data_IF_156869584653
#
_entry.id   IF_156869584653
#
_cell.length_a   1.000
_cell.length_b   1.000
_cell.length_c   1.000
_cell.angle_alpha   90.00
_cell.angle_beta   90.00
_cell.angle_gamma   90.00
#
_symmetry.space_group_name_H-M   'P 1'
#
loop_
_entity.id
_entity.type
_entity.pdbx_description
1 polymer ?
#
# COMPACT_ATOMS: atom_id res chain seq x y z
N UNK A 1 -3.24 55.32 -2.92
CA UNK A 1 -3.10 53.79 -3.73
C UNK A 1 -2.21 53.04 -3.21
N UNK A 2 -1.29 53.58 -3.37
CA UNK A 2 0.03 52.00 -3.36
C UNK A 2 -0.60 50.97 -2.31
N UNK A 3 -0.72 51.05 -1.17
CA UNK A 3 -0.90 50.39 -0.37
C UNK A 3 -1.81 48.95 -0.11
N UNK A 4 -2.81 49.19 -0.81
CA UNK A 4 -3.89 48.33 -1.79
C UNK A 4 -3.34 47.13 -1.89
N UNK A 5 -2.49 47.75 -3.21
CA UNK A 5 -1.75 46.37 -4.27
C UNK A 5 -0.36 45.67 -3.06
N UNK A 6 -0.06 46.62 -2.43
CA UNK A 6 0.65 46.21 -1.34
C UNK A 6 0.23 44.38 -0.39
N UNK A 7 -0.79 45.17 0.24
CA UNK A 7 -1.99 44.10 1.08
C UNK A 7 -1.91 43.12 0.02
N UNK A 8 -2.70 43.29 -1.27
CA UNK A 8 -3.10 42.30 -2.32
C UNK A 8 -1.76 40.89 -2.40
N UNK A 9 -0.46 41.63 -3.00
CA UNK A 9 0.38 40.80 -3.07
C UNK A 9 1.15 40.30 -1.81
N UNK A 10 0.87 40.44 -0.73
CA UNK A 10 1.34 39.71 0.43
C UNK A 10 0.19 38.47 0.84
N UNK A 11 -1.34 39.19 0.17
CA UNK A 11 -2.30 38.18 0.86
C UNK A 11 -2.28 37.09 -0.10
N UNK A 12 -1.60 36.66 -1.71
CA UNK A 12 -1.34 36.37 -2.52
C UNK A 12 -0.45 35.26 -2.20
N UNK A 13 1.13 35.77 -2.18
CA UNK A 13 1.74 34.85 -1.50
C UNK A 13 1.58 34.21 -0.40
N UNK A 14 0.77 34.52 0.81
CA UNK A 14 0.39 34.10 2.11
C UNK A 14 -0.18 33.36 1.57
N UNK A 15 -0.82 32.59 0.42
CA UNK A 15 -2.18 32.33 -0.30
C UNK A 15 -1.54 30.83 -0.89
N UNK A 16 -0.20 31.20 -1.65
CA UNK A 16 0.71 29.92 -2.68
C UNK A 16 1.60 29.52 -1.19
N UNK A 17 2.12 30.18 -0.36
CA UNK A 17 3.14 29.63 0.87
C UNK A 17 2.33 28.47 1.55
N UNK A 18 0.62 28.67 1.59
CA UNK A 18 0.01 28.05 2.33
C UNK A 18 -0.12 26.40 1.22
N UNK A 19 -0.91 26.69 0.01
CA UNK A 19 -0.61 25.59 -0.75
C UNK A 19 0.57 24.98 -1.13
N UNK A 20 1.66 25.26 -1.21
CA UNK A 20 3.20 24.66 -1.16
C UNK A 20 3.11 23.81 0.21
N UNK A 21 2.72 24.25 0.89
CA UNK A 21 2.85 23.63 2.64
C UNK A 21 1.94 22.51 2.41
N UNK A 22 0.80 22.82 2.34
CA UNK A 22 -0.19 21.66 2.21
C UNK A 22 0.15 20.47 0.67
N UNK A 23 0.69 20.54 -0.16
CA UNK A 23 1.07 20.16 -1.72
C UNK A 23 2.58 19.16 -0.73
N UNK A 24 3.93 19.89 0.11
CA UNK A 24 4.42 19.05 0.26
C UNK A 24 4.16 18.24 1.62
N UNK A 25 3.01 18.51 2.83
CA UNK A 25 2.38 17.71 3.57
C UNK A 25 1.65 16.04 2.81
N UNK A 26 1.23 16.62 1.88
CA UNK A 26 0.22 15.52 1.05
C UNK A 26 1.33 14.22 0.70
N UNK A 27 2.43 15.03 0.10
CA UNK A 27 3.61 14.44 -0.88
C UNK A 27 4.33 13.29 0.28
N UNK A 28 4.70 13.99 1.52
CA UNK A 28 4.92 13.25 2.97
C UNK A 28 4.19 12.27 2.90
N UNK A 29 2.78 12.31 3.36
CA UNK A 29 1.91 11.46 3.92
C UNK A 29 1.83 10.37 2.90
N UNK A 30 1.22 10.44 1.50
CA UNK A 30 1.76 9.56 0.84
C UNK A 30 2.92 8.54 0.26
N UNK A 31 4.26 8.88 0.30
CA UNK A 31 5.41 8.37 0.11
C UNK A 31 5.53 7.46 1.88
N UNK A 32 5.04 8.24 2.86
CA UNK A 32 4.99 7.35 4.05
C UNK A 32 4.33 5.72 3.67
N UNK A 33 2.45 6.24 3.14
CA UNK A 33 1.76 4.87 3.12
C UNK A 33 2.48 3.77 2.30
N UNK A 34 2.74 4.41 0.89
CA UNK A 34 2.97 4.44 -0.14
C UNK A 34 4.53 3.05 0.18
N UNK A 35 5.84 3.47 0.90
CA UNK A 35 6.68 2.57 1.18
C UNK A 35 6.29 1.58 2.41
N UNK A 36 5.38 1.50 3.15
CA UNK A 36 4.79 0.28 3.66
C UNK A 36 4.39 -0.69 2.83
N UNK A 37 3.42 -0.45 2.10
CA UNK A 37 2.06 -1.06 1.10
C UNK A 37 3.69 -2.03 0.59
N UNK A 38 4.63 -1.31 -0.59
CA UNK A 38 5.37 -1.71 -1.44
C UNK A 38 6.32 -2.75 -1.23
N UNK A 39 6.60 -2.49 0.35
CA UNK A 39 7.28 -3.48 0.62
C UNK A 39 6.42 -5.27 0.47
N UNK A 40 5.76 -5.11 1.21
CA UNK A 40 4.53 -6.11 0.93
C UNK A 40 4.14 -6.69 0.01
N UNK A 41 3.75 -5.91 -1.30
CA UNK A 41 3.04 -6.19 -2.59
C UNK A 41 5.08 -6.61 -3.15
N UNK A 42 6.32 -6.38 -2.83
CA UNK A 42 7.62 -6.88 -3.25
C UNK A 42 7.56 -8.11 -3.16
N UNK A 43 7.57 -8.54 -1.42
CA UNK A 43 7.54 -9.46 -0.99
C UNK A 43 6.67 -10.74 -1.33
N UNK A 44 5.06 -10.64 -2.32
CA UNK A 44 4.42 -10.96 -2.60
C UNK A 44 4.41 -11.11 -3.86
N UNK A 45 5.31 -10.46 -4.56
CA UNK A 45 5.44 -10.94 -5.50
C UNK A 45 6.91 -11.52 -6.04
N UNK A 46 7.63 -11.48 -5.10
CA UNK A 46 8.45 -12.47 -5.34
C UNK A 46 7.71 -13.83 -5.03
N UNK A 47 6.88 -14.21 -4.01
CA UNK A 47 6.58 -15.43 -3.63
C UNK A 47 5.96 -16.16 -4.92
N UNK A 48 4.96 -15.32 -5.60
CA UNK A 48 4.10 -15.64 -6.89
C UNK A 48 5.10 -15.81 -7.70
N UNK A 49 6.52 -15.16 -8.00
CA UNK A 49 7.14 -15.91 -9.23
C UNK A 49 7.90 -17.39 -8.75
N UNK A 50 7.95 -17.34 -7.38
CA UNK A 50 8.90 -18.80 -6.59
C UNK A 50 7.77 -19.80 -6.95
N UNK A 51 6.02 -19.14 -7.13
CA UNK A 51 5.12 -20.14 -7.49
C UNK A 51 4.71 -20.56 -8.93
N UNK A 52 5.65 -19.47 -9.65
CA UNK A 52 5.23 -19.59 -10.85
C UNK A 52 3.77 -18.87 -11.21
N UNK A 53 3.48 -18.52 -10.80
CA UNK A 53 2.18 -17.17 -10.74
C UNK A 53 2.77 -16.23 -11.31
N UNK A 54 2.30 -15.67 -12.63
CA UNK A 54 2.72 -14.60 -13.45
C UNK A 54 1.72 -13.29 -12.95
N UNK A 55 0.64 -13.41 -12.30
CA UNK A 55 -0.15 -12.30 -11.91
C UNK A 55 -1.02 -12.02 -11.06
N UNK A 56 -1.61 -11.41 -10.31
CA UNK A 56 -2.58 -11.03 -9.21
C UNK A 56 -4.18 -11.66 -9.54
N UNK A 57 -4.06 -11.72 -11.03
CA UNK A 57 -5.59 -12.44 -11.12
C UNK A 57 -5.25 -14.10 -11.42
N UNK A 58 -4.37 -14.43 -11.51
CA UNK A 58 -3.92 -16.09 -11.49
C UNK A 58 -3.65 -16.15 -9.83
N UNK A 59 -3.74 -15.37 -9.14
CA UNK A 59 -3.12 -15.80 -7.59
C UNK A 59 -4.62 -15.56 -6.94
N UNK A 60 -5.47 -14.88 -7.43
CA UNK A 60 -6.78 -14.67 -6.86
C UNK A 60 -7.47 -16.34 -7.17
N UNK A 61 -7.58 -16.16 -8.80
CA UNK A 61 -8.30 -17.40 -9.12
C UNK A 61 -7.68 -18.62 -8.53
N UNK A 62 -6.62 -18.68 -8.25
CA UNK A 62 -5.74 -20.15 -7.47
C UNK A 62 -6.36 -19.96 -6.33
N UNK A 63 -6.58 -18.80 -5.15
CA UNK A 63 -6.55 -19.27 -3.89
C UNK A 63 -8.37 -18.87 -3.64
N UNK A 64 -8.77 -18.49 -4.93
CA UNK A 64 -10.62 -18.36 -4.22
C UNK A 64 -10.86 -17.20 -3.87
N UNK A 65 -10.20 -16.31 -3.54
CA UNK A 65 -10.30 -15.20 -2.36
C UNK A 65 -10.79 -13.87 -2.72
N UNK A 66 -11.38 -13.24 -2.60
CA UNK A 66 -11.91 -11.75 -3.05
C UNK A 66 -10.87 -10.84 -3.62
N UNK A 67 -11.26 -10.33 -4.32
CA UNK A 67 -10.00 -8.96 -4.99
C UNK A 67 -9.67 -8.34 -3.87
N UNK A 68 -10.52 -7.49 -3.03
CA UNK A 68 -10.12 -7.25 -1.58
C UNK A 68 -9.25 -7.77 -0.46
N UNK A 69 -9.08 -9.00 -0.47
CA UNK A 69 -7.68 -9.70 0.50
C UNK A 69 -7.01 -9.74 -0.30
N UNK A 70 -6.60 -9.53 -1.68
CA UNK A 70 -5.35 -9.56 -2.19
C UNK A 70 -4.89 -8.14 -2.32
N UNK A 71 -5.85 -6.86 -2.42
CA UNK A 71 -5.26 -5.58 -1.72
C UNK A 71 -5.07 -5.04 -0.55
N UNK A 72 -5.43 -5.93 -0.02
CA UNK A 72 -4.64 -5.83 1.90
C UNK A 72 -3.49 -6.24 2.10
N UNK A 73 -3.55 -7.39 1.59
CA UNK A 73 -2.07 -8.17 1.16
C UNK A 73 -0.86 -7.24 0.78
N UNK A 74 -1.40 -6.26 -0.46
CA UNK A 74 -0.71 -5.96 -1.10
C UNK A 74 0.11 -4.62 -0.03
N UNK A 75 -1.26 -3.89 0.17
CA UNK A 75 -0.77 -2.26 1.19
C UNK A 75 -0.34 -3.47 2.72
N UNK A 76 -0.26 -4.01 3.08
CA UNK A 76 0.43 -4.52 4.01
C UNK A 76 -0.83 -4.81 5.27
N UNK A 77 -2.21 -4.83 4.78
CA UNK A 77 -2.60 -4.98 5.71
C UNK A 77 -3.35 -6.21 6.27
N UNK A 78 -2.27 -7.71 6.36
CA UNK A 78 -2.99 -8.91 6.24
C UNK A 78 -3.15 -9.02 7.65
N UNK A 79 -3.40 -8.75 8.94
CA UNK A 79 -3.89 -8.55 9.97
C UNK A 79 -4.83 -8.36 9.63
N UNK A 80 -5.81 -7.91 8.54
CA UNK A 80 -7.19 -7.39 8.64
C UNK A 80 -7.87 -8.63 7.78
N UNK A 81 -7.11 -8.98 7.25
CA UNK A 81 -7.77 -10.78 6.57
C UNK A 81 -7.83 -11.86 7.73
N UNK A 82 -8.90 -12.94 7.32
CA UNK A 82 -9.24 -14.22 7.95
C UNK A 82 -8.15 -14.71 7.62
N UNK A 83 -7.63 -15.62 8.86
CA UNK A 83 -6.81 -16.33 8.87
C UNK A 83 -7.01 -17.48 8.00
N UNK A 84 -8.38 -18.03 7.66
CA UNK A 84 -8.61 -19.32 6.54
C UNK A 84 -8.60 -18.59 5.08
N UNK A 85 -8.48 -16.91 5.18
CA UNK A 85 -8.17 -16.55 3.51
C UNK A 85 -6.86 -16.50 3.40
N UNK A 86 -5.96 -15.88 4.42
CA UNK A 86 -4.55 -16.42 4.33
C UNK A 86 -3.82 -17.44 4.27
N UNK A 87 -4.55 -18.69 4.41
CA UNK A 87 -4.38 -19.84 4.78
C UNK A 87 -4.57 -20.33 2.72
N UNK A 88 -5.63 -19.87 1.95
CA UNK A 88 -5.97 -20.20 0.85
C UNK A 88 -4.97 -19.56 -0.15
N UNK A 89 -4.85 -18.56 0.39
CA UNK A 89 -3.50 -17.98 -0.06
C UNK A 89 -1.97 -18.62 -0.24
N UNK A 90 -1.69 -18.83 1.02
CA UNK A 90 -0.30 -19.96 1.15
C UNK A 90 -0.88 -20.88 0.36
N UNK A 91 -1.40 -21.61 0.32
CA UNK A 91 -1.61 -22.79 -0.48
C UNK A 91 -1.70 -22.81 -1.72
N UNK A 92 -2.08 -21.53 -2.23
CA UNK A 92 -2.00 -21.23 -3.67
C UNK A 92 -0.48 -20.71 -4.00
N UNK A 93 0.22 -20.06 -3.18
CA UNK A 93 2.02 -19.82 -3.41
C UNK A 93 2.54 -21.30 -2.95
N UNK A 94 1.94 -22.64 -2.59
CA UNK A 94 2.60 -23.67 -2.46
C UNK A 94 3.69 -23.44 -1.37
N UNK A 95 2.97 -22.86 -0.24
CA UNK A 95 3.98 -22.03 0.92
C UNK A 95 2.79 -22.68 2.23
N UNK A 96 3.96 -23.32 3.38
CA UNK A 96 3.20 -23.29 4.48
C UNK A 96 2.62 -21.61 5.17
N UNK A 97 1.35 -22.08 5.48
CA UNK A 97 1.05 -20.62 6.29
C UNK A 97 1.88 -20.09 7.44
N UNK A 98 2.79 -20.94 8.23
CA UNK A 98 3.35 -19.97 9.11
C UNK A 98 4.71 -19.93 8.19
N UNK A 99 5.02 -20.03 7.15
CA UNK A 99 6.41 -19.32 6.40
C UNK A 99 5.52 -18.15 5.76
N UNK A 100 4.24 -18.22 5.23
CA UNK A 100 3.73 -17.10 4.71
C UNK A 100 3.27 -15.92 5.82
N UNK A 101 2.67 -15.86 6.79
CA UNK A 101 2.69 -15.37 7.99
C UNK A 101 4.13 -14.38 8.37
N UNK A 102 4.74 -15.26 8.32
CA UNK A 102 6.32 -14.63 8.83
C UNK A 102 6.77 -14.02 7.59
N UNK A 103 6.81 -14.19 6.69
CA UNK A 103 7.31 -13.42 5.23
C UNK A 103 6.35 -12.29 5.06
N UNK A 104 5.16 -12.19 5.27
CA UNK A 104 4.38 -11.24 5.44
C UNK A 104 4.30 -10.39 6.85
N UNK A 105 4.88 -10.32 8.07
CA UNK A 105 5.01 -10.01 9.58
C UNK A 105 4.06 -9.73 9.99
N UNK A 106 3.12 -11.40 10.20
CA UNK A 106 2.29 -10.52 10.66
C UNK A 106 1.79 -11.71 11.48
N UNK A 107 3.59 -12.55 12.20
CA UNK A 107 3.73 -13.40 13.10
C UNK A 107 5.05 -13.24 13.74
N UNK A 108 5.75 -13.03 15.11
CA UNK A 108 7.20 -12.93 15.31
C UNK A 108 7.72 -13.95 14.85
#
# INVERSE_FOLDING_TARGET
MLSNNLSLVYGLLGVILVFAGIIGFLRLLFAAIYAKGNAKDAVLLELMERAGIPNWKTLQQKSGVSTTVIWLLRDGQGDSVKLSELSDVADALVLPLSVFLKKLDLVE
#
